data_IF_892667463015
#
_entry.id   IF_892667463015
#
_cell.length_a   1.000
_cell.length_b   1.000
_cell.length_c   1.000
_cell.angle_alpha   90.00
_cell.angle_beta   90.00
_cell.angle_gamma   90.00
#
_symmetry.space_group_name_H-M   'P 1'
#
loop_
_entity.id
_entity.type
_entity.pdbx_description
1 polymer ?
2 non-polymer ?
3 non-polymer ?
4 non-polymer ?
5 non-polymer ?
6 water ?
#
# COMPACT_ATOMS: atom_id res chain seq x y z
N UNK A 3 46.24 -10.59 -1.55
CA UNK A 3 45.28 -11.54 -0.99
C UNK A 3 44.08 -10.84 -0.38
N UNK A 4 43.85 -11.04 0.92
CA UNK A 4 42.60 -10.58 1.51
C UNK A 4 42.42 -9.08 1.26
N UNK A 5 41.21 -8.70 0.90
CA UNK A 5 40.77 -7.31 0.82
C UNK A 5 41.05 -6.63 2.15
N UNK A 6 41.25 -5.33 2.10
CA UNK A 6 41.55 -4.56 3.29
C UNK A 6 40.39 -3.64 3.64
N UNK A 7 39.97 -3.67 4.90
CA UNK A 7 38.91 -2.78 5.38
C UNK A 7 39.43 -1.36 5.50
N UNK A 8 38.72 -0.40 4.90
CA UNK A 8 39.10 1.01 4.98
C UNK A 8 38.01 1.77 5.76
N UNK A 9 37.63 2.95 5.30
CA UNK A 9 36.81 3.83 6.12
C UNK A 9 35.38 3.34 6.27
N UNK A 10 34.74 3.64 7.40
CA UNK A 10 33.31 3.39 7.52
C UNK A 10 32.50 4.28 6.58
N UNK A 11 31.62 3.69 5.76
CA UNK A 11 30.74 4.48 4.89
C UNK A 11 29.45 4.86 5.60
N UNK A 12 28.95 3.98 6.45
CA UNK A 12 27.63 4.16 7.02
C UNK A 12 27.45 3.28 8.25
N UNK A 13 26.87 3.82 9.30
CA UNK A 13 26.45 3.03 10.44
C UNK A 13 24.94 3.01 10.52
N UNK A 14 24.36 1.82 10.32
CA UNK A 14 22.91 1.69 10.44
C UNK A 14 22.50 1.22 11.82
N UNK A 15 21.22 0.86 11.95
CA UNK A 15 20.70 0.42 13.22
C UNK A 15 21.33 -0.88 13.69
N UNK A 16 21.73 -1.75 12.76
CA UNK A 16 22.21 -3.08 13.10
C UNK A 16 23.59 -3.42 12.57
N UNK A 17 23.99 -2.78 11.46
CA UNK A 17 25.27 -3.08 10.83
C UNK A 17 26.03 -1.82 10.49
N UNK A 18 27.35 -1.95 10.34
CA UNK A 18 28.17 -0.91 9.71
C UNK A 18 28.56 -1.39 8.31
N UNK A 19 28.63 -0.45 7.38
CA UNK A 19 29.15 -0.71 6.04
C UNK A 19 30.50 -0.06 5.93
N UNK A 20 31.55 -0.84 5.64
CA UNK A 20 32.90 -0.30 5.46
C UNK A 20 33.31 -0.33 4.02
N UNK A 21 33.98 0.71 3.57
CA UNK A 21 34.71 0.68 2.32
C UNK A 21 35.86 -0.32 2.42
N UNK A 22 36.36 -0.75 1.26
CA UNK A 22 37.56 -1.60 1.20
C UNK A 22 38.53 -0.98 0.18
N UNK A 23 39.69 -1.60 0.01
CA UNK A 23 40.60 -1.17 -1.05
C UNK A 23 40.16 -1.59 -2.46
N UNK A 24 39.02 -2.28 -2.57
CA UNK A 24 38.40 -2.50 -3.89
C UNK A 24 37.20 -1.59 -4.02
N UNK A 25 37.13 -0.83 -5.10
CA UNK A 25 36.09 0.18 -5.20
C UNK A 25 34.70 -0.43 -5.35
N UNK A 26 34.61 -1.70 -5.72
CA UNK A 26 33.32 -2.35 -5.90
C UNK A 26 32.95 -3.33 -4.80
N UNK A 27 33.65 -3.28 -3.66
CA UNK A 27 33.36 -4.16 -2.54
C UNK A 27 33.16 -3.37 -1.25
N UNK A 28 32.30 -3.88 -0.38
CA UNK A 28 32.18 -3.38 0.99
C UNK A 28 32.27 -4.51 1.98
N UNK A 29 32.56 -4.17 3.24
CA UNK A 29 32.43 -5.13 4.31
C UNK A 29 31.25 -4.76 5.18
N UNK A 30 30.38 -5.74 5.39
CA UNK A 30 29.20 -5.57 6.24
C UNK A 30 29.52 -6.14 7.60
N UNK A 31 29.47 -5.30 8.64
CA UNK A 31 29.83 -5.67 9.99
C UNK A 31 28.59 -5.70 10.87
N UNK A 32 28.32 -6.86 11.46
CA UNK A 32 27.11 -7.04 12.26
C UNK A 32 27.33 -6.70 13.73
N UNK A 33 26.58 -5.72 14.22
CA UNK A 33 26.63 -5.31 15.62
C UNK A 33 25.69 -6.14 16.47
N UNK A 34 25.80 -6.01 17.79
CA UNK A 34 24.83 -6.61 18.70
C UNK A 34 23.65 -5.67 19.00
N UNK A 35 23.60 -4.49 18.36
CA UNK A 35 22.52 -3.52 18.55
C UNK A 35 21.20 -4.15 18.08
N UNK A 36 20.17 -4.03 18.90
CA UNK A 36 18.81 -4.37 18.55
C UNK A 36 17.98 -3.09 18.64
N UNK A 37 17.07 -2.90 17.69
CA UNK A 37 16.21 -1.72 17.66
C UNK A 37 14.80 -2.08 17.22
N UNK A 38 13.83 -1.33 17.69
CA UNK A 38 12.47 -1.54 17.23
C UNK A 38 11.69 -0.25 17.44
N UNK A 39 10.49 -0.17 16.86
CA UNK A 39 9.55 0.93 17.12
C UNK A 39 10.11 2.31 16.77
N UNK A 40 10.57 2.45 15.53
CA UNK A 40 11.01 3.74 15.03
C UNK A 40 12.13 4.31 15.88
N UNK A 41 13.01 3.41 16.30
CA UNK A 41 14.23 3.78 16.99
C UNK A 41 14.04 3.97 18.48
N UNK A 42 12.79 3.87 18.93
CA UNK A 42 12.46 4.18 20.31
C UNK A 42 12.94 3.11 21.28
N UNK A 43 13.00 1.86 20.83
CA UNK A 43 13.38 0.76 21.71
C UNK A 43 14.74 0.24 21.25
N UNK A 44 15.69 0.14 22.18
CA UNK A 44 17.04 -0.32 21.85
C UNK A 44 17.58 -1.20 22.94
N UNK A 45 18.46 -2.12 22.57
CA UNK A 45 19.18 -2.93 23.55
C UNK A 45 20.41 -3.47 22.88
N UNK A 46 21.37 -3.95 23.66
CA UNK A 46 22.42 -4.77 23.14
C UNK A 46 22.10 -6.20 23.46
N UNK A 47 22.14 -7.04 22.45
CA UNK A 47 21.84 -8.46 22.67
C UNK A 47 23.12 -9.24 22.36
N UNK A 48 23.78 -9.73 23.40
CA UNK A 48 25.11 -10.27 23.23
C UNK A 48 25.07 -11.42 22.22
N UNK A 49 26.01 -11.36 21.25
CA UNK A 49 26.23 -12.34 20.18
C UNK A 49 25.18 -12.31 19.06
N UNK A 50 24.20 -11.40 19.14
CA UNK A 50 23.23 -11.33 18.07
C UNK A 50 23.87 -11.08 16.70
N UNK A 51 24.87 -10.22 16.62
CA UNK A 51 25.51 -9.91 15.37
C UNK A 51 26.24 -11.10 14.80
N UNK A 52 26.86 -11.89 15.66
CA UNK A 52 27.53 -13.10 15.21
C UNK A 52 26.51 -14.06 14.60
N UNK A 53 25.42 -14.33 15.31
CA UNK A 53 24.42 -15.25 14.79
C UNK A 53 23.80 -14.70 13.49
N UNK A 54 23.53 -13.40 13.43
CA UNK A 54 22.93 -12.87 12.20
C UNK A 54 23.90 -12.92 11.02
N UNK A 55 25.18 -12.65 11.26
CA UNK A 55 26.18 -12.79 10.20
C UNK A 55 26.26 -14.24 9.72
N UNK A 56 26.26 -15.17 10.66
CA UNK A 56 26.36 -16.60 10.33
C UNK A 56 25.13 -17.08 9.57
N UNK A 57 23.94 -16.68 10.04
CA UNK A 57 22.70 -17.09 9.36
C UNK A 57 22.61 -16.47 7.98
N UNK A 58 22.87 -15.16 7.88
CA UNK A 58 22.83 -14.47 6.58
C UNK A 58 23.81 -15.12 5.61
N UNK A 59 25.03 -15.40 6.06
CA UNK A 59 26.04 -15.98 5.20
C UNK A 59 25.60 -17.36 4.70
N UNK A 60 25.06 -18.17 5.60
CA UNK A 60 24.57 -19.51 5.20
C UNK A 60 23.46 -19.39 4.13
N UNK A 61 22.54 -18.47 4.36
CA UNK A 61 21.41 -18.33 3.48
C UNK A 61 21.85 -17.77 2.12
N UNK A 62 22.72 -16.76 2.11
CA UNK A 62 23.16 -16.21 0.83
C UNK A 62 24.03 -17.18 0.05
N UNK A 63 24.82 -18.02 0.73
CA UNK A 63 25.58 -19.01 -0.01
C UNK A 63 24.60 -19.96 -0.68
N UNK A 64 23.55 -20.35 0.05
CA UNK A 64 22.52 -21.24 -0.53
C UNK A 64 21.87 -20.56 -1.73
N UNK A 65 21.51 -19.28 -1.61
CA UNK A 65 20.83 -18.61 -2.70
C UNK A 65 21.78 -18.45 -3.90
N UNK A 66 23.05 -18.16 -3.64
CA UNK A 66 24.02 -18.08 -4.71
C UNK A 66 24.06 -19.40 -5.48
N UNK A 67 24.10 -20.50 -4.75
CA UNK A 67 24.18 -21.83 -5.36
C UNK A 67 22.95 -22.09 -6.23
N UNK A 68 21.80 -21.59 -5.79
CA UNK A 68 20.53 -21.76 -6.51
C UNK A 68 20.37 -20.80 -7.69
N UNK A 69 21.38 -20.00 -7.96
CA UNK A 69 21.42 -19.12 -9.12
C UNK A 69 20.81 -17.73 -8.90
N UNK A 70 20.51 -17.36 -7.65
CA UNK A 70 20.02 -16.01 -7.40
C UNK A 70 21.24 -15.09 -7.44
N UNK A 71 21.11 -13.96 -8.12
CA UNK A 71 22.23 -13.00 -8.14
C UNK A 71 22.20 -12.18 -6.86
N UNK A 72 23.25 -12.27 -6.06
CA UNK A 72 23.28 -11.56 -4.79
C UNK A 72 24.58 -10.81 -4.62
N UNK A 73 24.59 -9.96 -3.60
CA UNK A 73 25.80 -9.23 -3.25
C UNK A 73 26.85 -10.05 -2.50
N UNK A 74 26.51 -11.27 -2.08
CA UNK A 74 27.34 -11.94 -1.09
C UNK A 74 28.54 -12.61 -1.72
N UNK A 75 29.74 -12.31 -1.22
CA UNK A 75 30.96 -12.94 -1.70
C UNK A 75 31.47 -13.98 -0.72
N UNK A 76 31.77 -13.56 0.52
CA UNK A 76 32.24 -14.54 1.50
C UNK A 76 32.17 -14.00 2.91
N UNK A 77 32.00 -14.91 3.85
CA UNK A 77 32.10 -14.57 5.25
C UNK A 77 33.56 -14.36 5.58
N UNK A 78 33.85 -13.31 6.35
CA UNK A 78 35.25 -13.01 6.71
C UNK A 78 35.64 -13.41 8.12
N UNK A 79 34.73 -13.19 9.07
CA UNK A 79 35.00 -13.49 10.48
C UNK A 79 33.65 -13.58 11.19
N UNK A 80 33.65 -13.67 12.51
CA UNK A 80 32.39 -13.89 13.22
C UNK A 80 31.33 -12.82 12.90
N UNK A 81 31.75 -11.57 12.69
CA UNK A 81 30.79 -10.47 12.49
C UNK A 81 30.73 -9.90 11.07
N UNK A 82 31.72 -10.20 10.25
CA UNK A 82 31.91 -9.50 8.99
C UNK A 82 31.73 -10.38 7.77
N UNK A 83 31.16 -9.79 6.71
CA UNK A 83 31.11 -10.44 5.41
C UNK A 83 31.53 -9.46 4.33
N UNK A 84 32.13 -10.01 3.28
CA UNK A 84 32.55 -9.28 2.10
C UNK A 84 31.42 -9.33 1.08
N UNK A 85 30.97 -8.17 0.61
CA UNK A 85 29.89 -8.08 -0.35
C UNK A 85 30.20 -7.13 -1.49
N UNK A 86 29.56 -7.33 -2.63
CA UNK A 86 29.63 -6.35 -3.70
C UNK A 86 28.97 -5.05 -3.20
N UNK A 87 29.55 -3.91 -3.55
CA UNK A 87 28.97 -2.63 -3.21
C UNK A 87 27.87 -2.30 -4.19
N UNK A 88 26.66 -2.18 -3.69
CA UNK A 88 25.52 -1.91 -4.58
C UNK A 88 24.89 -0.57 -4.27
N UNK A 89 24.14 -0.02 -5.22
CA UNK A 89 23.32 1.14 -4.97
C UNK A 89 21.94 0.64 -4.56
N UNK A 90 21.63 0.74 -3.28
CA UNK A 90 20.40 0.17 -2.76
C UNK A 90 19.18 0.88 -3.35
N UNK A 91 18.21 0.09 -3.83
CA UNK A 91 16.92 0.65 -4.22
C UNK A 91 16.16 0.91 -2.93
N UNK A 92 15.62 2.13 -2.73
CA UNK A 92 15.12 2.54 -1.40
C UNK A 92 13.73 2.00 -1.04
N UNK A 93 13.60 0.68 -1.15
CA UNK A 93 12.37 -0.06 -0.87
C UNK A 93 12.67 -1.25 0.01
N UNK A 94 11.88 -1.44 1.04
CA UNK A 94 11.87 -2.70 1.76
C UNK A 94 10.84 -3.58 1.07
N UNK A 95 11.28 -4.73 0.58
CA UNK A 95 10.38 -5.61 -0.16
C UNK A 95 9.96 -6.72 0.81
N UNK A 96 8.71 -6.70 1.20
CA UNK A 96 8.21 -7.60 2.26
C UNK A 96 7.32 -8.68 1.64
N UNK A 97 7.62 -9.92 2.01
CA UNK A 97 6.79 -11.07 1.63
C UNK A 97 6.05 -11.55 2.86
N UNK A 98 4.75 -11.80 2.72
CA UNK A 98 4.01 -12.40 3.84
C UNK A 98 3.34 -13.66 3.33
N UNK A 99 3.76 -14.79 3.87
CA UNK A 99 3.10 -16.07 3.57
C UNK A 99 1.90 -16.29 4.44
N UNK A 100 1.95 -15.73 5.65
CA UNK A 100 0.88 -15.78 6.64
C UNK A 100 0.77 -14.35 7.16
N UNK A 101 -0.44 -13.90 7.52
CA UNK A 101 -0.57 -12.54 8.07
C UNK A 101 -0.14 -12.46 9.53
N UNK A 102 0.77 -11.54 9.84
CA UNK A 102 1.26 -11.38 11.19
C UNK A 102 1.70 -9.93 11.34
N UNK A 103 2.16 -9.57 12.52
CA UNK A 103 2.76 -8.25 12.73
C UNK A 103 1.88 -7.11 12.20
N UNK A 104 2.47 -6.21 11.39
CA UNK A 104 1.80 -4.97 11.05
C UNK A 104 0.59 -5.19 10.13
N UNK A 105 0.66 -6.18 9.24
CA UNK A 105 -0.48 -6.45 8.40
C UNK A 105 -1.64 -6.92 9.25
N UNK A 106 -1.37 -7.86 10.16
CA UNK A 106 -2.47 -8.39 10.96
C UNK A 106 -3.08 -7.28 11.81
N UNK A 107 -2.23 -6.44 12.42
CA UNK A 107 -2.73 -5.38 13.30
C UNK A 107 -3.59 -4.39 12.53
N UNK A 108 -3.11 -3.96 11.36
CA UNK A 108 -3.81 -2.86 10.68
C UNK A 108 -5.07 -3.33 9.95
N UNK A 109 -5.16 -4.63 9.65
CA UNK A 109 -6.37 -5.14 9.00
C UNK A 109 -7.27 -5.90 9.97
N UNK A 110 -6.93 -5.83 11.25
CA UNK A 110 -7.76 -6.42 12.29
C UNK A 110 -7.86 -7.94 12.17
N UNK A 111 -6.76 -8.56 11.75
CA UNK A 111 -6.68 -10.02 11.65
C UNK A 111 -5.89 -10.60 12.82
N UNK A 112 -6.22 -11.82 13.23
CA UNK A 112 -5.39 -12.53 14.21
C UNK A 112 -4.08 -12.99 13.56
N UNK A 113 -2.96 -12.84 14.26
CA UNK A 113 -1.70 -13.31 13.72
C UNK A 113 -1.83 -14.79 13.42
N UNK A 114 -1.34 -15.21 12.25
CA UNK A 114 -1.50 -16.59 11.83
C UNK A 114 -2.60 -16.74 10.79
N UNK A 115 -3.36 -15.66 10.52
CA UNK A 115 -4.41 -15.68 9.49
C UNK A 115 -3.87 -16.19 8.17
N UNK A 116 -4.57 -17.18 7.61
CA UNK A 116 -4.15 -17.77 6.35
C UNK A 116 -4.61 -16.93 5.18
N UNK A 117 -3.66 -16.57 4.34
CA UNK A 117 -3.91 -15.66 3.23
C UNK A 117 -4.29 -16.42 1.97
N UNK A 118 -5.16 -15.84 1.17
CA UNK A 118 -5.58 -16.50 -0.06
C UNK A 118 -4.52 -16.41 -1.16
N UNK A 119 -3.57 -15.49 -1.00
CA UNK A 119 -2.47 -15.34 -1.95
C UNK A 119 -1.27 -14.86 -1.18
N UNK A 120 -0.08 -15.20 -1.66
CA UNK A 120 1.16 -14.71 -1.03
C UNK A 120 1.20 -13.19 -1.18
N UNK A 121 1.46 -12.49 -0.07
CA UNK A 121 1.53 -11.02 -0.13
C UNK A 121 2.94 -10.57 -0.49
N UNK A 122 3.03 -9.69 -1.48
CA UNK A 122 4.25 -8.94 -1.78
C UNK A 122 3.91 -7.51 -1.52
N UNK A 123 4.77 -6.80 -0.77
CA UNK A 123 4.48 -5.40 -0.49
C UNK A 123 5.74 -4.59 -0.39
N UNK A 124 5.60 -3.28 -0.48
CA UNK A 124 6.71 -2.37 -0.36
C UNK A 124 6.58 -1.45 0.82
N UNK A 125 7.69 -1.21 1.50
CA UNK A 125 7.78 -0.04 2.36
C UNK A 125 8.83 0.88 1.79
N UNK A 126 8.58 2.18 1.87
CA UNK A 126 9.57 3.15 1.42
C UNK A 126 10.68 3.23 2.47
N UNK A 127 11.94 3.04 2.04
CA UNK A 127 13.06 3.01 2.98
C UNK A 127 13.45 4.46 3.34
N UNK A 128 12.74 4.98 4.32
CA UNK A 128 13.01 6.34 4.81
C UNK A 128 12.60 6.31 6.27
N UNK A 129 13.58 6.16 7.16
CA UNK A 129 13.25 5.98 8.56
C UNK A 129 12.60 7.24 9.18
N UNK A 130 12.89 8.42 8.62
CA UNK A 130 12.28 9.66 9.09
C UNK A 130 10.77 9.71 8.87
N UNK A 131 10.30 8.92 7.90
CA UNK A 131 8.87 8.82 7.58
C UNK A 131 8.28 7.55 8.20
N UNK A 132 9.09 6.80 8.94
CA UNK A 132 8.58 5.59 9.55
C UNK A 132 8.44 4.43 8.57
N UNK A 133 9.19 4.45 7.46
CA UNK A 133 9.17 3.34 6.48
C UNK A 133 7.72 3.00 6.10
N UNK A 134 7.01 3.97 5.54
CA UNK A 134 5.58 3.76 5.26
C UNK A 134 5.31 2.72 4.18
N UNK A 135 4.23 1.97 4.36
CA UNK A 135 3.68 1.13 3.29
C UNK A 135 3.38 1.97 2.07
N UNK A 136 3.83 1.53 0.89
CA UNK A 136 3.48 2.19 -0.37
C UNK A 136 3.16 1.14 -1.40
N UNK A 137 2.50 1.51 -2.47
CA UNK A 137 2.27 0.57 -3.55
C UNK A 137 3.19 0.86 -4.75
N UNK A 138 3.09 0.06 -5.80
CA UNK A 138 4.03 0.19 -6.92
C UNK A 138 3.92 1.54 -7.60
N UNK A 139 2.69 2.05 -7.70
CA UNK A 139 2.46 3.33 -8.35
C UNK A 139 3.08 4.46 -7.53
N UNK A 140 2.95 4.41 -6.20
CA UNK A 140 3.64 5.39 -5.37
C UNK A 140 5.14 5.31 -5.61
N UNK A 141 5.70 4.10 -5.64
CA UNK A 141 7.14 3.94 -5.77
C UNK A 141 7.64 4.55 -7.08
N UNK A 142 6.95 4.28 -8.19
CA UNK A 142 7.34 4.83 -9.48
C UNK A 142 7.04 6.32 -9.49
N UNK A 143 5.88 6.68 -8.93
CA UNK A 143 5.43 8.07 -8.98
C UNK A 143 6.33 9.07 -8.25
N UNK A 144 7.06 8.61 -7.24
CA UNK A 144 8.03 9.47 -6.52
C UNK A 144 9.47 9.28 -7.00
N UNK A 145 9.66 8.43 -8.00
CA UNK A 145 10.98 8.25 -8.57
C UNK A 145 11.90 7.30 -7.84
N UNK A 146 11.35 6.50 -6.94
CA UNK A 146 12.13 5.50 -6.19
C UNK A 146 12.61 4.34 -7.07
N UNK A 147 11.85 4.03 -8.14
CA UNK A 147 12.07 2.87 -8.98
C UNK A 147 11.29 3.07 -10.28
N UNK A 148 11.32 2.08 -11.16
CA UNK A 148 10.53 2.07 -12.38
C UNK A 148 9.71 0.80 -12.40
N UNK A 149 8.68 0.74 -13.24
CA UNK A 149 7.93 -0.51 -13.35
C UNK A 149 8.79 -1.69 -13.82
N UNK A 150 9.71 -1.44 -14.74
CA UNK A 150 10.58 -2.51 -15.23
C UNK A 150 11.49 -3.04 -14.11
N UNK A 151 12.03 -2.13 -13.30
CA UNK A 151 12.86 -2.58 -12.18
C UNK A 151 12.03 -3.33 -11.13
N UNK A 152 10.83 -2.84 -10.83
CA UNK A 152 9.98 -3.54 -9.86
C UNK A 152 9.63 -4.93 -10.35
N UNK A 153 9.30 -5.05 -11.63
CA UNK A 153 8.95 -6.36 -12.15
C UNK A 153 10.05 -7.36 -11.87
N UNK A 154 11.29 -6.93 -12.14
CA UNK A 154 12.44 -7.80 -11.91
C UNK A 154 12.56 -8.12 -10.41
N UNK A 155 12.53 -7.09 -9.56
CA UNK A 155 12.57 -7.29 -8.12
C UNK A 155 11.55 -8.34 -7.66
N UNK A 156 10.32 -8.24 -8.14
CA UNK A 156 9.28 -9.18 -7.70
C UNK A 156 9.55 -10.59 -8.22
N UNK A 157 10.09 -10.72 -9.42
CA UNK A 157 10.40 -12.04 -9.94
C UNK A 157 11.48 -12.71 -9.09
N UNK A 158 12.52 -11.96 -8.71
CA UNK A 158 13.56 -12.52 -7.85
C UNK A 158 12.96 -12.85 -6.47
N UNK A 159 12.15 -11.92 -5.93
CA UNK A 159 11.59 -12.08 -4.60
C UNK A 159 10.75 -13.35 -4.55
N UNK A 160 9.93 -13.62 -5.58
CA UNK A 160 9.07 -14.80 -5.57
C UNK A 160 9.95 -16.07 -5.56
N UNK A 161 11.05 -16.07 -6.31
CA UNK A 161 11.90 -17.25 -6.34
C UNK A 161 12.68 -17.44 -5.03
N UNK A 162 13.06 -16.34 -4.40
CA UNK A 162 13.68 -16.41 -3.07
C UNK A 162 12.69 -17.00 -2.05
N UNK A 163 11.42 -16.54 -2.08
CA UNK A 163 10.40 -17.08 -1.18
C UNK A 163 10.27 -18.59 -1.38
N UNK A 164 10.22 -19.04 -2.63
CA UNK A 164 10.09 -20.49 -2.85
C UNK A 164 11.26 -21.28 -2.27
N UNK A 165 12.47 -20.79 -2.49
CA UNK A 165 13.65 -21.48 -1.98
C UNK A 165 13.66 -21.46 -0.46
N UNK A 166 13.40 -20.30 0.15
CA UNK A 166 13.48 -20.20 1.60
C UNK A 166 12.35 -20.95 2.29
N UNK A 167 11.13 -20.86 1.75
CA UNK A 167 10.02 -21.58 2.36
C UNK A 167 10.38 -23.06 2.51
N UNK A 168 10.99 -23.62 1.46
CA UNK A 168 11.31 -25.05 1.43
C UNK A 168 12.49 -25.40 2.35
N UNK A 169 13.50 -24.53 2.38
CA UNK A 169 14.65 -24.82 3.22
C UNK A 169 14.23 -24.78 4.69
N UNK A 170 13.36 -23.83 5.05
CA UNK A 170 12.90 -23.73 6.43
C UNK A 170 11.90 -24.83 6.78
N UNK A 171 11.01 -25.18 5.85
CA UNK A 171 9.99 -26.18 6.14
C UNK A 171 10.66 -27.55 6.39
N UNK A 172 11.77 -27.82 5.71
CA UNK A 172 12.52 -29.06 5.91
C UNK A 172 13.03 -29.19 7.34
N UNK A 173 13.20 -28.05 8.02
CA UNK A 173 13.63 -28.02 9.43
C UNK A 173 12.49 -27.66 10.37
N UNK A 174 11.26 -27.88 9.93
CA UNK A 174 10.09 -27.64 10.77
C UNK A 174 9.93 -26.19 11.19
N UNK A 175 10.33 -25.28 10.31
CA UNK A 175 10.09 -23.85 10.53
C UNK A 175 9.18 -23.33 9.43
N UNK A 176 8.10 -22.67 9.83
CA UNK A 176 7.30 -21.89 8.89
C UNK A 176 7.88 -20.50 8.72
N UNK A 177 8.17 -20.15 7.47
CA UNK A 177 8.64 -18.81 7.15
C UNK A 177 7.41 -17.93 6.99
N UNK A 178 7.12 -17.13 8.02
CA UNK A 178 5.86 -16.41 8.11
C UNK A 178 5.89 -15.16 7.22
N UNK A 179 6.97 -14.40 7.34
CA UNK A 179 7.14 -13.19 6.55
C UNK A 179 8.60 -12.82 6.58
N UNK A 180 9.02 -11.91 5.69
CA UNK A 180 10.42 -11.48 5.71
C UNK A 180 10.57 -10.23 4.85
N UNK A 181 11.71 -9.56 5.02
CA UNK A 181 11.97 -8.33 4.32
C UNK A 181 13.28 -8.47 3.55
N UNK A 182 13.26 -8.12 2.27
CA UNK A 182 14.44 -8.10 1.40
C UNK A 182 14.79 -6.70 0.98
N UNK A 183 16.06 -6.49 0.65
CA UNK A 183 16.46 -5.31 -0.11
C UNK A 183 17.30 -5.70 -1.30
N UNK A 184 17.23 -4.87 -2.32
CA UNK A 184 17.91 -5.06 -3.58
C UNK A 184 18.73 -3.85 -3.88
N UNK A 185 19.76 -4.07 -4.67
CA UNK A 185 20.57 -2.97 -5.18
C UNK A 185 20.97 -3.12 -6.62
N UNK A 186 21.35 -2.00 -7.23
CA UNK A 186 21.84 -1.94 -8.59
C UNK A 186 23.36 -2.16 -8.59
N UNK A 187 23.83 -3.03 -9.50
CA UNK A 187 25.25 -3.36 -9.58
C UNK A 187 25.59 -3.75 -11.01
N UNK A 188 26.43 -2.98 -11.67
CA UNK A 188 26.91 -3.29 -13.03
C UNK A 188 25.76 -3.64 -13.99
N UNK A 189 24.66 -2.89 -13.88
CA UNK A 189 23.52 -3.03 -14.78
C UNK A 189 22.44 -3.98 -14.31
N UNK A 190 22.72 -4.74 -13.25
CA UNK A 190 21.80 -5.75 -12.78
C UNK A 190 21.19 -5.42 -11.43
N UNK A 191 20.13 -6.13 -11.10
CA UNK A 191 19.53 -6.06 -9.77
C UNK A 191 20.01 -7.26 -8.93
N UNK A 192 20.68 -6.96 -7.81
CA UNK A 192 21.17 -8.01 -6.91
C UNK A 192 20.41 -7.96 -5.61
N UNK A 193 20.14 -9.14 -5.08
CA UNK A 193 19.70 -9.24 -3.69
C UNK A 193 20.82 -8.80 -2.76
N UNK A 194 20.52 -7.90 -1.82
CA UNK A 194 21.58 -7.35 -0.95
C UNK A 194 21.13 -7.41 0.48
N UNK A 195 21.77 -6.61 1.34
CA UNK A 195 21.41 -6.57 2.76
C UNK A 195 21.49 -7.95 3.46
N UNK A 196 20.47 -8.31 4.22
CA UNK A 196 20.51 -9.36 5.23
C UNK A 196 19.28 -10.26 5.14
N UNK A 197 19.41 -11.53 5.48
CA UNK A 197 18.26 -12.42 5.71
C UNK A 197 18.59 -13.16 6.99
N UNK A 198 17.91 -12.79 8.08
CA UNK A 198 18.24 -13.32 9.39
C UNK A 198 17.00 -13.27 10.27
N UNK A 199 17.10 -13.72 11.53
CA UNK A 199 15.93 -13.57 12.40
C UNK A 199 15.64 -12.10 12.78
N UNK A 200 16.51 -11.14 12.41
CA UNK A 200 16.13 -9.73 12.54
C UNK A 200 15.20 -9.28 11.44
N UNK A 201 15.15 -10.02 10.31
CA UNK A 201 14.44 -9.55 9.13
C UNK A 201 13.38 -10.54 8.65
N UNK A 202 13.11 -11.56 9.44
CA UNK A 202 12.14 -12.62 9.07
C UNK A 202 11.34 -12.95 10.31
N UNK A 203 10.16 -13.52 10.12
CA UNK A 203 9.46 -14.19 11.21
C UNK A 203 9.53 -15.69 10.95
N UNK A 204 9.94 -16.42 11.99
CA UNK A 204 10.14 -17.86 11.95
C UNK A 204 9.31 -18.46 13.07
N UNK A 205 8.34 -19.32 12.77
CA UNK A 205 7.58 -20.02 13.79
C UNK A 205 7.83 -21.51 13.66
N UNK A 206 8.04 -22.22 14.77
CA UNK A 206 8.09 -23.67 14.66
C UNK A 206 6.76 -24.18 14.08
N UNK A 207 6.84 -25.09 13.13
CA UNK A 207 5.67 -25.52 12.37
C UNK A 207 4.72 -26.38 13.19
N UNK A 208 5.21 -26.92 14.31
CA UNK A 208 4.36 -27.75 15.17
C UNK A 208 3.85 -26.96 16.38
N UNK A 209 4.72 -26.23 17.05
CA UNK A 209 4.35 -25.60 18.30
C UNK A 209 3.94 -24.17 18.14
N UNK A 210 4.40 -23.51 17.08
CA UNK A 210 4.26 -22.05 16.96
C UNK A 210 5.30 -21.21 17.69
N UNK A 211 6.30 -21.85 18.27
CA UNK A 211 7.38 -21.11 18.94
C UNK A 211 7.97 -20.04 18.00
N UNK A 212 8.04 -18.80 18.48
CA UNK A 212 8.60 -17.70 17.70
C UNK A 212 10.13 -17.70 17.93
N UNK A 213 10.88 -17.69 16.82
CA UNK A 213 12.34 -17.78 16.84
C UNK A 213 12.90 -16.63 16.01
N UNK A 214 12.64 -15.40 16.44
CA UNK A 214 13.08 -14.25 15.66
C UNK A 214 12.99 -13.00 16.54
N UNK A 215 13.19 -11.85 15.93
CA UNK A 215 13.26 -10.57 16.64
C UNK A 215 11.96 -10.21 17.36
N UNK A 216 10.83 -10.85 17.07
CA UNK A 216 9.63 -10.59 17.89
C UNK A 216 9.89 -10.90 19.35
N UNK A 217 10.82 -11.82 19.65
CA UNK A 217 11.10 -12.09 21.06
C UNK A 217 11.66 -10.82 21.75
N UNK A 218 12.46 -10.04 21.03
CA UNK A 218 12.95 -8.75 21.54
C UNK A 218 11.85 -7.71 21.50
N UNK A 219 11.15 -7.59 20.36
CA UNK A 219 10.11 -6.57 20.24
C UNK A 219 9.07 -6.66 21.34
N UNK A 220 8.68 -7.87 21.67
CA UNK A 220 7.56 -8.12 22.57
C UNK A 220 7.97 -8.58 23.97
N UNK A 221 9.25 -8.44 24.29
CA UNK A 221 9.76 -8.81 25.64
C UNK A 221 9.35 -10.22 26.01
N UNK A 222 9.61 -11.17 25.10
CA UNK A 222 9.17 -12.52 25.32
C UNK A 222 10.17 -13.35 26.11
N UNK A 223 11.39 -12.84 26.25
CA UNK A 223 12.45 -13.55 26.92
C UNK A 223 13.17 -14.57 26.04
N UNK A 224 14.29 -15.09 26.55
CA UNK A 224 15.07 -16.11 25.85
C UNK A 224 15.27 -15.74 24.38
N UNK A 225 15.73 -14.52 24.13
CA UNK A 225 15.84 -14.00 22.78
C UNK A 225 16.92 -14.70 21.96
N UNK A 226 18.15 -14.75 22.47
CA UNK A 226 19.23 -15.24 21.67
C UNK A 226 19.06 -16.74 21.38
N UNK A 227 18.43 -17.46 22.30
CA UNK A 227 18.13 -18.86 22.09
C UNK A 227 17.41 -19.06 20.78
N UNK A 228 16.47 -18.18 20.48
CA UNK A 228 15.69 -18.37 19.26
C UNK A 228 16.57 -18.27 18.04
N UNK A 229 17.48 -17.30 18.04
CA UNK A 229 18.41 -17.14 16.93
C UNK A 229 19.33 -18.35 16.81
N UNK A 230 19.85 -18.85 17.95
CA UNK A 230 20.70 -20.03 17.93
C UNK A 230 19.95 -21.23 17.37
N UNK A 231 18.66 -21.34 17.71
CA UNK A 231 17.86 -22.45 17.24
C UNK A 231 17.73 -22.41 15.72
N UNK A 232 17.47 -21.23 15.16
CA UNK A 232 17.38 -21.13 13.70
C UNK A 232 18.69 -21.56 13.04
N UNK A 233 19.82 -21.08 13.55
CA UNK A 233 21.10 -21.43 12.96
C UNK A 233 21.33 -22.93 13.09
N UNK A 234 21.05 -23.50 14.25
CA UNK A 234 21.33 -24.90 14.44
C UNK A 234 20.48 -25.74 13.48
N UNK A 235 19.22 -25.33 13.31
CA UNK A 235 18.35 -26.04 12.37
C UNK A 235 18.83 -25.91 10.93
N UNK A 236 19.26 -24.72 10.53
CA UNK A 236 19.79 -24.54 9.18
C UNK A 236 21.02 -25.40 8.92
N UNK A 237 21.74 -25.72 9.99
CA UNK A 237 22.98 -26.51 9.90
C UNK A 237 22.76 -27.99 10.09
N UNK A 238 21.51 -28.43 10.09
CA UNK A 238 21.25 -29.87 10.24
C UNK A 238 21.67 -30.62 9.00
N UNK B 2 -44.75 10.53 -16.07
CA UNK B 2 -45.43 9.26 -15.90
C UNK B 2 -45.06 8.53 -14.62
N UNK B 3 -45.09 7.20 -14.68
CA UNK B 3 -44.79 6.35 -13.54
C UNK B 3 -43.43 6.64 -12.91
N UNK B 4 -43.39 6.68 -11.57
CA UNK B 4 -42.15 6.77 -10.85
C UNK B 4 -42.07 5.68 -9.78
N UNK B 5 -40.86 5.23 -9.53
CA UNK B 5 -40.59 4.40 -8.35
C UNK B 5 -41.20 4.96 -7.06
N UNK B 6 -41.48 4.05 -6.13
CA UNK B 6 -41.94 4.43 -4.79
C UNK B 6 -40.80 4.21 -3.81
N UNK B 7 -40.47 5.22 -3.03
CA UNK B 7 -39.48 5.07 -1.99
C UNK B 7 -40.06 4.28 -0.82
N UNK B 8 -39.35 3.24 -0.38
CA UNK B 8 -39.79 2.41 0.72
C UNK B 8 -38.83 2.59 1.90
N UNK B 9 -38.49 1.51 2.60
CA UNK B 9 -37.80 1.66 3.87
C UNK B 9 -36.35 2.13 3.67
N UNK B 10 -35.83 2.88 4.64
CA UNK B 10 -34.40 3.20 4.59
C UNK B 10 -33.58 1.95 4.83
N UNK B 11 -32.63 1.67 3.92
CA UNK B 11 -31.76 0.50 4.06
C UNK B 11 -30.52 0.81 4.86
N UNK B 12 -30.01 2.04 4.74
CA UNK B 12 -28.69 2.39 5.30
C UNK B 12 -28.57 3.89 5.37
N UNK B 13 -28.04 4.38 6.48
CA UNK B 13 -27.62 5.78 6.56
C UNK B 13 -26.13 5.85 6.80
N UNK B 14 -25.42 6.51 5.90
CA UNK B 14 -23.98 6.69 6.01
C UNK B 14 -23.66 8.09 6.48
N UNK B 15 -22.39 8.47 6.31
CA UNK B 15 -21.92 9.78 6.71
C UNK B 15 -22.58 10.90 5.93
N UNK B 16 -22.82 10.69 4.64
CA UNK B 16 -23.30 11.77 3.79
C UNK B 16 -24.62 11.48 3.05
N UNK B 17 -24.96 10.21 2.90
CA UNK B 17 -26.17 9.85 2.15
C UNK B 17 -27.01 8.82 2.87
N UNK B 18 -28.29 8.76 2.51
CA UNK B 18 -29.15 7.64 2.89
C UNK B 18 -29.47 6.82 1.66
N UNK B 19 -29.54 5.50 1.83
CA UNK B 19 -29.96 4.62 0.78
C UNK B 19 -31.34 4.08 1.12
N UNK B 20 -32.31 4.29 0.22
CA UNK B 20 -33.66 3.76 0.43
C UNK B 20 -33.98 2.63 -0.53
N UNK B 21 -34.70 1.62 -0.02
CA UNK B 21 -35.30 0.61 -0.90
C UNK B 21 -36.36 1.27 -1.76
N UNK B 22 -36.76 0.60 -2.85
CA UNK B 22 -37.90 1.05 -3.65
C UNK B 22 -38.80 -0.17 -3.94
N UNK B 23 -39.90 0.08 -4.65
CA UNK B 23 -40.78 -1.01 -5.09
C UNK B 23 -40.18 -1.88 -6.19
N UNK B 24 -39.04 -1.47 -6.74
CA UNK B 24 -38.27 -2.36 -7.62
C UNK B 24 -37.14 -3.01 -6.84
N UNK B 25 -37.07 -4.34 -6.79
CA UNK B 25 -36.13 -4.99 -5.88
C UNK B 25 -34.67 -4.67 -6.16
N UNK B 26 -34.37 -4.31 -7.41
CA UNK B 26 -32.97 -4.06 -7.78
C UNK B 26 -32.61 -2.60 -7.92
N UNK B 27 -33.43 -1.72 -7.38
CA UNK B 27 -33.19 -0.28 -7.48
C UNK B 27 -33.25 0.34 -6.11
N UNK B 28 -32.40 1.36 -5.90
CA UNK B 28 -32.41 2.12 -4.66
C UNK B 28 -32.49 3.61 -4.98
N UNK B 29 -32.90 4.38 -3.98
CA UNK B 29 -32.79 5.83 -4.09
C UNK B 29 -31.67 6.30 -3.18
N UNK B 30 -30.76 7.08 -3.74
CA UNK B 30 -29.63 7.63 -2.98
C UNK B 30 -30.02 9.08 -2.65
N UNK B 31 -30.09 9.39 -1.36
CA UNK B 31 -30.52 10.70 -0.84
C UNK B 31 -29.32 11.44 -0.24
N UNK B 32 -29.01 12.62 -0.77
CA UNK B 32 -27.84 13.41 -0.33
C UNK B 32 -28.18 14.36 0.81
N UNK B 33 -27.52 14.18 1.95
CA UNK B 33 -27.68 15.02 3.14
C UNK B 33 -26.75 16.22 3.09
N UNK B 34 -26.94 17.14 4.04
CA UNK B 34 -26.01 18.28 4.15
C UNK B 34 -24.89 18.02 5.13
N UNK B 35 -24.85 16.82 5.71
CA UNK B 35 -23.80 16.44 6.64
C UNK B 35 -22.43 16.48 5.97
N UNK B 36 -21.47 17.11 6.65
CA UNK B 36 -20.06 17.03 6.30
C UNK B 36 -19.32 16.40 7.47
N UNK B 37 -18.37 15.52 7.16
CA UNK B 37 -17.63 14.78 8.18
C UNK B 37 -16.19 14.66 7.72
N UNK B 38 -15.26 14.66 8.66
CA UNK B 38 -13.88 14.37 8.34
C UNK B 38 -13.15 13.87 9.58
N UNK B 39 -11.92 13.39 9.38
CA UNK B 39 -11.02 13.02 10.47
C UNK B 39 -11.61 11.96 11.37
N UNK B 40 -11.99 10.84 10.76
CA UNK B 40 -12.47 9.68 11.49
C UNK B 40 -13.61 10.04 12.42
N UNK B 41 -14.49 10.91 11.93
CA UNK B 41 -15.66 11.31 12.67
C UNK B 41 -15.46 12.44 13.67
N UNK B 42 -14.26 12.99 13.75
CA UNK B 42 -14.00 13.99 14.78
C UNK B 42 -14.49 15.38 14.38
N UNK B 43 -14.64 15.60 13.07
CA UNK B 43 -15.02 16.92 12.57
C UNK B 43 -16.34 16.81 11.81
N UNK B 44 -17.30 17.69 12.12
CA UNK B 44 -18.61 17.65 11.50
C UNK B 44 -19.13 19.05 11.29
N UNK B 45 -20.00 19.19 10.30
CA UNK B 45 -20.77 20.43 10.12
C UNK B 45 -21.98 20.10 9.27
N UNK B 46 -22.98 20.96 9.34
CA UNK B 46 -24.07 20.97 8.40
C UNK B 46 -23.78 22.07 7.43
N UNK B 47 -23.59 21.72 6.17
CA UNK B 47 -23.29 22.71 5.16
C UNK B 47 -24.52 22.89 4.29
N UNK B 48 -25.27 23.97 4.48
CA UNK B 48 -26.56 24.11 3.82
C UNK B 48 -26.41 24.00 2.30
N UNK B 49 -27.24 23.14 1.72
CA UNK B 49 -27.31 22.87 0.28
C UNK B 49 -26.17 22.05 -0.29
N UNK B 50 -25.27 21.57 0.57
CA UNK B 50 -24.20 20.70 0.08
C UNK B 50 -24.75 19.45 -0.61
N UNK B 51 -25.80 18.86 -0.04
CA UNK B 51 -26.37 17.64 -0.62
C UNK B 51 -26.98 17.91 -1.97
N UNK B 52 -27.65 19.04 -2.15
CA UNK B 52 -28.22 19.39 -3.45
C UNK B 52 -27.10 19.52 -4.48
N UNK B 53 -26.02 20.22 -4.13
CA UNK B 53 -24.94 20.42 -5.07
C UNK B 53 -24.26 19.09 -5.42
N UNK B 54 -24.08 18.25 -4.41
CA UNK B 54 -23.43 16.95 -4.65
C UNK B 54 -24.30 16.02 -5.48
N UNK B 55 -25.61 16.04 -5.23
CA UNK B 55 -26.51 15.25 -6.06
C UNK B 55 -26.47 15.74 -7.51
N UNK B 56 -26.50 17.06 -7.67
CA UNK B 56 -26.50 17.64 -9.01
C UNK B 56 -25.20 17.36 -9.76
N UNK B 57 -24.07 17.51 -9.07
CA UNK B 57 -22.76 17.26 -9.70
C UNK B 57 -22.58 15.79 -10.03
N UNK B 58 -22.90 14.92 -9.08
CA UNK B 58 -22.83 13.48 -9.32
C UNK B 58 -23.68 13.09 -10.51
N UNK B 59 -24.90 13.60 -10.55
CA UNK B 59 -25.83 13.23 -11.63
C UNK B 59 -25.27 13.68 -12.97
N UNK B 60 -24.73 14.90 -13.03
CA UNK B 60 -24.19 15.40 -14.28
C UNK B 60 -23.02 14.53 -14.73
N UNK B 61 -22.10 14.20 -13.80
CA UNK B 61 -20.92 13.42 -14.11
C UNK B 61 -21.31 11.98 -14.52
N UNK B 62 -22.24 11.34 -13.79
CA UNK B 62 -22.63 9.98 -14.16
C UNK B 62 -23.39 9.94 -15.49
N UNK B 63 -24.17 10.96 -15.81
CA UNK B 63 -24.82 10.98 -17.11
C UNK B 63 -23.75 11.03 -18.20
N UNK B 64 -22.73 11.85 -18.00
CA UNK B 64 -21.61 11.95 -18.93
C UNK B 64 -20.89 10.62 -19.05
N UNK B 65 -20.57 9.97 -17.93
CA UNK B 65 -19.90 8.67 -17.99
C UNK B 65 -20.77 7.61 -18.67
N UNK B 66 -22.06 7.61 -18.39
CA UNK B 66 -22.97 6.67 -19.08
C UNK B 66 -22.89 6.86 -20.59
N UNK B 67 -22.88 8.12 -21.02
CA UNK B 67 -22.85 8.46 -22.44
C UNK B 67 -21.53 8.04 -23.11
N UNK B 68 -20.47 7.97 -22.31
CA UNK B 68 -19.14 7.53 -22.77
C UNK B 68 -19.00 6.00 -22.72
N UNK B 69 -20.05 5.32 -22.27
CA UNK B 69 -20.02 3.86 -22.32
C UNK B 69 -19.53 3.21 -21.04
N UNK B 70 -19.31 3.98 -19.97
CA UNK B 70 -19.01 3.36 -18.68
C UNK B 70 -20.26 2.75 -18.08
N UNK B 71 -20.15 1.53 -17.58
CA UNK B 71 -21.30 0.92 -16.91
C UNK B 71 -21.40 1.46 -15.49
N UNK B 72 -22.51 2.11 -15.19
CA UNK B 72 -22.68 2.74 -13.89
C UNK B 72 -24.02 2.41 -13.26
N UNK B 73 -24.13 2.68 -11.95
CA UNK B 73 -25.41 2.48 -11.27
C UNK B 73 -26.45 3.56 -11.56
N UNK B 74 -26.06 4.64 -12.25
CA UNK B 74 -26.91 5.82 -12.25
C UNK B 74 -28.01 5.69 -13.30
N UNK B 75 -29.26 5.89 -12.86
CA UNK B 75 -30.42 5.86 -13.77
C UNK B 75 -30.96 7.26 -14.02
N UNK B 76 -31.33 7.98 -12.98
CA UNK B 76 -31.85 9.33 -13.18
C UNK B 76 -31.92 10.11 -11.88
N UNK B 77 -31.80 11.41 -12.01
CA UNK B 77 -31.94 12.30 -10.89
C UNK B 77 -33.43 12.49 -10.64
N UNK B 78 -33.88 12.33 -9.40
CA UNK B 78 -35.33 12.40 -9.07
C UNK B 78 -35.80 13.77 -8.58
N UNK B 79 -34.98 14.41 -7.74
CA UNK B 79 -35.30 15.70 -7.16
C UNK B 79 -33.97 16.32 -6.70
N UNK B 80 -34.05 17.45 -6.01
CA UNK B 80 -32.84 18.18 -5.66
C UNK B 80 -31.83 17.31 -4.90
N UNK B 81 -32.29 16.39 -4.07
CA UNK B 81 -31.37 15.59 -3.25
C UNK B 81 -31.26 14.12 -3.62
N UNK B 82 -32.20 13.61 -4.42
CA UNK B 82 -32.31 12.15 -4.62
C UNK B 82 -32.04 11.74 -6.03
N UNK B 83 -31.45 10.56 -6.17
CA UNK B 83 -31.28 9.97 -7.49
C UNK B 83 -31.61 8.49 -7.42
N UNK B 84 -32.12 7.99 -8.53
CA UNK B 84 -32.48 6.58 -8.68
C UNK B 84 -31.28 5.82 -9.25
N UNK B 85 -30.87 4.77 -8.54
CA UNK B 85 -29.68 3.98 -8.95
C UNK B 85 -29.98 2.51 -8.89
N UNK B 86 -29.26 1.75 -9.70
CA UNK B 86 -29.24 0.31 -9.57
C UNK B 86 -28.67 -0.06 -8.22
N UNK B 87 -29.29 -1.03 -7.56
CA UNK B 87 -28.81 -1.50 -6.28
C UNK B 87 -27.62 -2.44 -6.51
N UNK B 88 -26.45 -2.10 -5.96
CA UNK B 88 -25.27 -2.94 -6.17
C UNK B 88 -24.77 -3.52 -4.88
N UNK B 89 -24.04 -4.62 -5.01
CA UNK B 89 -23.30 -5.20 -3.90
C UNK B 89 -21.92 -4.52 -3.93
N UNK B 90 -21.67 -3.59 -3.01
CA UNK B 90 -20.43 -2.81 -3.07
C UNK B 90 -19.21 -3.68 -2.78
N UNK B 91 -18.19 -3.55 -3.61
CA UNK B 91 -16.90 -4.19 -3.36
C UNK B 91 -16.23 -3.31 -2.30
N UNK B 92 -15.71 -3.90 -1.20
CA UNK B 92 -15.31 -3.11 -0.02
C UNK B 92 -13.93 -2.46 -0.16
N UNK B 93 -13.76 -1.75 -1.28
CA UNK B 93 -12.51 -1.03 -1.58
C UNK B 93 -12.83 0.37 -2.07
N UNK B 94 -12.15 1.35 -1.52
CA UNK B 94 -12.14 2.66 -2.13
C UNK B 94 -11.03 2.60 -3.18
N UNK B 95 -11.36 3.04 -4.39
CA UNK B 95 -10.37 3.06 -5.46
C UNK B 95 -9.98 4.50 -5.71
N UNK B 96 -8.74 4.83 -5.38
CA UNK B 96 -8.32 6.22 -5.38
C UNK B 96 -7.34 6.44 -6.52
N UNK B 97 -7.57 7.50 -7.28
CA UNK B 97 -6.68 7.91 -8.36
C UNK B 97 -6.02 9.21 -7.92
N UNK B 98 -4.70 9.30 -8.04
CA UNK B 98 -4.03 10.58 -7.77
C UNK B 98 -3.25 10.98 -9.02
N UNK B 99 -3.63 12.12 -9.59
CA UNK B 99 -2.87 12.73 -10.66
C UNK B 99 -1.76 13.61 -10.11
N UNK B 100 -1.99 14.20 -8.94
CA UNK B 100 -1.07 15.11 -8.25
C UNK B 100 -1.08 14.66 -6.81
N UNK B 101 0.04 14.74 -6.12
CA UNK B 101 0.09 14.31 -4.71
C UNK B 101 -0.46 15.39 -3.78
N UNK B 102 -1.39 15.02 -2.91
CA UNK B 102 -2.01 15.98 -1.99
C UNK B 102 -2.47 15.25 -0.75
N UNK B 103 -2.91 16.03 0.23
CA UNK B 103 -3.46 15.51 1.46
C UNK B 103 -2.52 14.65 2.30
N UNK B 104 -3.14 13.78 3.08
CA UNK B 104 -2.41 12.84 3.91
C UNK B 104 -1.35 12.05 3.12
N UNK B 105 -1.66 11.67 1.89
CA UNK B 105 -0.72 10.95 1.02
C UNK B 105 0.66 11.69 0.72
N UNK B 106 0.55 12.93 0.29
CA UNK B 106 1.73 13.77 0.20
C UNK B 106 2.43 13.85 1.55
N UNK B 107 1.64 13.96 2.61
CA UNK B 107 2.22 14.06 3.94
C UNK B 107 2.97 12.79 4.34
N UNK B 108 2.39 11.61 4.11
CA UNK B 108 3.04 10.38 4.56
C UNK B 108 4.33 10.07 3.80
N UNK B 109 4.48 10.61 2.60
CA UNK B 109 5.67 10.37 1.78
C UNK B 109 6.65 11.54 1.75
N UNK B 110 6.38 12.57 2.55
CA UNK B 110 7.28 13.70 2.63
C UNK B 110 7.30 14.54 1.36
N UNK B 111 6.18 14.58 0.66
CA UNK B 111 6.08 15.35 -0.56
C UNK B 111 5.40 16.68 -0.28
N UNK B 112 5.80 17.70 -1.02
CA UNK B 112 5.04 18.94 -1.06
C UNK B 112 3.66 18.70 -1.65
N UNK B 113 2.62 19.30 -1.08
CA UNK B 113 1.31 19.21 -1.66
C UNK B 113 1.36 19.86 -3.03
N UNK B 114 0.88 19.17 -4.05
CA UNK B 114 0.98 19.66 -5.42
C UNK B 114 2.08 18.98 -6.21
N UNK B 115 2.85 18.12 -5.55
CA UNK B 115 3.93 17.38 -6.22
C UNK B 115 3.41 16.67 -7.46
N UNK B 116 4.10 16.87 -8.58
CA UNK B 116 3.70 16.24 -9.84
C UNK B 116 4.21 14.81 -9.89
N UNK B 117 3.28 13.87 -9.83
CA UNK B 117 3.64 12.45 -9.81
C UNK B 117 4.17 12.03 -11.15
N UNK B 118 5.14 11.11 -11.14
CA UNK B 118 5.81 10.69 -12.36
C UNK B 118 5.01 9.67 -13.15
N UNK B 119 4.00 9.11 -12.52
CA UNK B 119 3.02 8.24 -13.20
C UNK B 119 1.71 8.43 -12.45
N UNK B 120 0.58 8.21 -13.11
CA UNK B 120 -0.70 8.28 -12.42
C UNK B 120 -0.74 7.24 -11.32
N UNK B 121 -1.13 7.65 -10.12
CA UNK B 121 -1.25 6.73 -9.00
C UNK B 121 -2.65 6.14 -8.93
N UNK B 122 -2.69 4.82 -8.80
CA UNK B 122 -3.92 4.08 -8.48
C UNK B 122 -3.64 3.43 -7.15
N UNK B 123 -4.61 3.49 -6.25
CA UNK B 123 -4.47 2.87 -4.96
C UNK B 123 -5.79 2.37 -4.39
N UNK B 124 -5.70 1.51 -3.38
CA UNK B 124 -6.85 0.96 -2.71
C UNK B 124 -6.84 1.33 -1.24
N UNK B 125 -8.01 1.58 -0.71
CA UNK B 125 -8.21 1.73 0.70
C UNK B 125 -9.26 0.69 1.08
N UNK B 126 -9.03 -0.09 2.12
CA UNK B 126 -10.01 -1.08 2.56
C UNK B 126 -11.17 -0.35 3.21
N UNK B 127 -12.40 -0.61 2.75
CA UNK B 127 -13.55 0.07 3.28
C UNK B 127 -13.97 -0.48 4.61
N UNK B 128 -13.33 0.02 5.65
CA UNK B 128 -13.67 -0.34 7.00
C UNK B 128 -13.34 0.88 7.85
N UNK B 129 -14.35 1.69 8.13
CA UNK B 129 -14.12 2.98 8.80
C UNK B 129 -13.53 2.76 10.21
N UNK B 130 -13.83 1.61 10.82
CA UNK B 130 -13.30 1.29 12.14
C UNK B 130 -11.79 1.01 12.14
N UNK B 131 -11.25 0.59 11.00
CA UNK B 131 -9.82 0.40 10.84
C UNK B 131 -9.19 1.65 10.25
N UNK B 132 -10.00 2.69 10.07
CA UNK B 132 -9.53 3.92 9.46
C UNK B 132 -9.31 3.87 7.96
N UNK B 133 -10.01 2.95 7.28
CA UNK B 133 -9.91 2.83 5.81
C UNK B 133 -8.46 2.75 5.38
N UNK B 134 -7.74 1.72 5.85
CA UNK B 134 -6.30 1.66 5.59
C UNK B 134 -5.94 1.45 4.13
N UNK B 135 -4.89 2.13 3.69
CA UNK B 135 -4.22 1.81 2.44
C UNK B 135 -3.86 0.33 2.42
N UNK B 136 -4.24 -0.36 1.34
CA UNK B 136 -3.77 -1.73 1.13
C UNK B 136 -3.39 -1.90 -0.33
N UNK B 137 -2.60 -2.95 -0.62
CA UNK B 137 -2.25 -3.26 -1.99
C UNK B 137 -3.08 -4.41 -2.56
N UNK B 138 -2.87 -4.74 -3.83
CA UNK B 138 -3.69 -5.74 -4.52
C UNK B 138 -3.59 -7.10 -3.84
N UNK B 139 -2.38 -7.47 -3.38
CA UNK B 139 -2.17 -8.76 -2.72
C UNK B 139 -2.86 -8.81 -1.38
N UNK B 140 -2.83 -7.69 -0.63
CA UNK B 140 -3.61 -7.68 0.61
C UNK B 140 -5.09 -7.90 0.30
N UNK B 141 -5.60 -7.18 -0.71
CA UNK B 141 -7.02 -7.22 -1.03
C UNK B 141 -7.46 -8.63 -1.42
N UNK B 142 -6.68 -9.28 -2.27
CA UNK B 142 -6.98 -10.66 -2.65
C UNK B 142 -6.77 -11.59 -1.46
N UNK B 143 -5.72 -11.33 -0.70
CA UNK B 143 -5.31 -12.20 0.38
C UNK B 143 -6.33 -12.30 1.49
N UNK B 144 -7.09 -11.23 1.73
CA UNK B 144 -8.11 -11.26 2.78
C UNK B 144 -9.51 -11.53 2.22
N UNK B 145 -9.59 -11.82 0.90
CA UNK B 145 -10.85 -12.22 0.32
C UNK B 145 -11.75 -11.05 -0.05
N UNK B 146 -11.20 -9.84 -0.12
CA UNK B 146 -12.01 -8.66 -0.47
C UNK B 146 -12.36 -8.60 -1.96
N UNK B 147 -11.55 -9.27 -2.79
CA UNK B 147 -11.64 -9.19 -4.24
C UNK B 147 -10.84 -10.33 -4.85
N UNK B 148 -10.78 -10.37 -6.16
CA UNK B 148 -9.95 -11.34 -6.89
C UNK B 148 -9.04 -10.56 -7.83
N UNK B 149 -7.99 -11.20 -8.33
CA UNK B 149 -7.12 -10.49 -9.27
C UNK B 149 -7.88 -10.03 -10.50
N UNK B 150 -8.77 -10.86 -11.01
CA UNK B 150 -9.45 -10.51 -12.24
C UNK B 150 -10.49 -9.41 -12.02
N UNK B 151 -11.18 -9.41 -10.88
CA UNK B 151 -12.07 -8.29 -10.55
C UNK B 151 -11.28 -7.00 -10.45
N UNK B 152 -10.15 -7.04 -9.73
CA UNK B 152 -9.33 -5.82 -9.62
C UNK B 152 -8.87 -5.34 -11.00
N UNK B 153 -8.44 -6.27 -11.85
CA UNK B 153 -7.99 -5.88 -13.17
C UNK B 153 -9.08 -5.11 -13.91
N UNK B 154 -10.31 -5.60 -13.83
CA UNK B 154 -11.41 -4.92 -14.51
C UNK B 154 -11.68 -3.54 -13.87
N UNK B 155 -11.72 -3.50 -12.54
CA UNK B 155 -11.86 -2.24 -11.80
C UNK B 155 -10.82 -1.22 -12.22
N UNK B 156 -9.55 -1.63 -12.31
CA UNK B 156 -8.52 -0.70 -12.72
C UNK B 156 -8.68 -0.21 -14.17
N UNK B 157 -9.11 -1.10 -15.06
CA UNK B 157 -9.33 -0.69 -16.43
C UNK B 157 -10.42 0.39 -16.50
N UNK B 158 -11.52 0.17 -15.79
CA UNK B 158 -12.61 1.12 -15.81
C UNK B 158 -12.13 2.44 -15.15
N UNK B 159 -11.44 2.34 -14.02
CA UNK B 159 -10.97 3.50 -13.29
C UNK B 159 -10.05 4.36 -14.15
N UNK B 160 -9.15 3.73 -14.91
CA UNK B 160 -8.26 4.48 -15.77
C UNK B 160 -9.03 5.21 -16.85
N UNK B 161 -10.05 4.57 -17.41
CA UNK B 161 -10.88 5.24 -18.40
C UNK B 161 -11.63 6.42 -17.79
N UNK B 162 -12.17 6.23 -16.60
CA UNK B 162 -12.87 7.32 -15.91
C UNK B 162 -11.91 8.52 -15.67
N UNK B 163 -10.68 8.24 -15.23
CA UNK B 163 -9.71 9.32 -15.06
C UNK B 163 -9.47 10.07 -16.37
N UNK B 164 -9.29 9.36 -17.49
CA UNK B 164 -9.04 10.06 -18.73
C UNK B 164 -10.22 10.96 -19.11
N UNK B 165 -11.43 10.45 -18.94
CA UNK B 165 -12.61 11.24 -19.27
C UNK B 165 -12.73 12.45 -18.36
N UNK B 166 -12.62 12.23 -17.05
CA UNK B 166 -12.82 13.34 -16.10
C UNK B 166 -11.70 14.37 -16.17
N UNK B 167 -10.45 13.91 -16.29
CA UNK B 167 -9.34 14.85 -16.36
C UNK B 167 -9.60 15.82 -17.49
N UNK B 168 -10.02 15.31 -18.63
CA UNK B 168 -10.24 16.16 -19.79
C UNK B 168 -11.44 17.08 -19.62
N UNK B 169 -12.54 16.56 -19.07
CA UNK B 169 -13.74 17.38 -18.89
C UNK B 169 -13.44 18.56 -17.92
N UNK B 170 -12.69 18.26 -16.86
CA UNK B 170 -12.36 19.30 -15.90
C UNK B 170 -11.33 20.28 -16.46
N UNK B 171 -10.34 19.76 -17.18
CA UNK B 171 -9.33 20.62 -17.77
C UNK B 171 -9.92 21.67 -18.71
N UNK B 172 -10.95 21.29 -19.45
CA UNK B 172 -11.63 22.21 -20.36
C UNK B 172 -12.30 23.38 -19.63
N UNK B 173 -12.53 23.20 -18.34
CA UNK B 173 -13.14 24.26 -17.50
C UNK B 173 -12.14 24.81 -16.48
N UNK B 174 -10.85 24.69 -16.78
CA UNK B 174 -9.81 25.27 -15.93
C UNK B 174 -9.80 24.70 -14.51
N UNK B 175 -10.11 23.41 -14.40
CA UNK B 175 -10.01 22.70 -13.15
C UNK B 175 -9.02 21.58 -13.28
N UNK B 176 -8.02 21.56 -12.39
CA UNK B 176 -7.14 20.39 -12.27
C UNK B 176 -7.79 19.37 -11.36
N UNK B 177 -7.97 18.15 -11.89
CA UNK B 177 -8.51 17.03 -11.14
C UNK B 177 -7.33 16.40 -10.40
N UNK B 178 -7.19 16.73 -9.12
CA UNK B 178 -5.98 16.38 -8.37
C UNK B 178 -6.01 14.89 -7.98
N UNK B 179 -7.14 14.47 -7.43
CA UNK B 179 -7.33 13.08 -7.01
C UNK B 179 -8.81 12.85 -6.85
N UNK B 180 -9.21 11.58 -6.71
CA UNK B 180 -10.62 11.25 -6.51
C UNK B 180 -10.74 9.82 -6.06
N UNK B 181 -11.89 9.52 -5.50
CA UNK B 181 -12.18 8.19 -4.97
C UNK B 181 -13.42 7.64 -5.65
N UNK B 182 -13.33 6.38 -6.09
CA UNK B 182 -14.44 5.65 -6.72
C UNK B 182 -14.82 4.44 -5.87
N UNK B 183 -16.07 4.02 -6.01
CA UNK B 183 -16.50 2.71 -5.55
C UNK B 183 -17.21 1.97 -6.64
N UNK B 184 -17.06 0.65 -6.62
CA UNK B 184 -17.67 -0.26 -7.57
C UNK B 184 -18.54 -1.27 -6.85
N UNK B 185 -19.53 -1.81 -7.55
CA UNK B 185 -20.32 -2.89 -7.00
C UNK B 185 -20.80 -3.83 -8.07
N UNK B 186 -21.33 -4.96 -7.61
CA UNK B 186 -21.81 -6.01 -8.52
C UNK B 186 -23.32 -5.82 -8.69
N UNK B 187 -23.79 -5.87 -9.94
CA UNK B 187 -25.22 -5.81 -10.24
C UNK B 187 -25.44 -6.67 -11.47
N UNK B 188 -26.39 -7.60 -11.42
CA UNK B 188 -26.59 -8.50 -12.56
C UNK B 188 -25.31 -9.23 -12.95
N UNK B 189 -24.45 -9.50 -11.98
CA UNK B 189 -23.18 -10.15 -12.24
C UNK B 189 -22.13 -9.24 -12.88
N UNK B 190 -22.46 -7.98 -13.11
CA UNK B 190 -21.53 -7.07 -13.76
C UNK B 190 -20.91 -6.08 -12.77
N UNK B 191 -19.74 -5.58 -13.10
CA UNK B 191 -19.04 -4.59 -12.26
C UNK B 191 -19.45 -3.21 -12.69
N UNK B 192 -20.17 -2.51 -11.81
CA UNK B 192 -20.63 -1.15 -12.12
C UNK B 192 -19.93 -0.12 -11.25
N UNK B 193 -19.64 1.03 -11.83
CA UNK B 193 -19.26 2.19 -11.03
C UNK B 193 -20.48 2.66 -10.23
N UNK B 194 -20.29 2.90 -8.93
CA UNK B 194 -21.42 3.22 -8.07
C UNK B 194 -21.06 4.43 -7.19
N UNK B 195 -21.77 4.61 -6.08
CA UNK B 195 -21.51 5.71 -5.16
C UNK B 195 -21.58 7.08 -5.85
N UNK B 196 -20.57 7.94 -5.61
CA UNK B 196 -20.68 9.36 -5.86
C UNK B 196 -19.39 9.84 -6.51
N UNK B 197 -19.49 10.88 -7.35
CA UNK B 197 -18.32 11.63 -7.82
C UNK B 197 -18.69 13.10 -7.66
N UNK B 198 -18.13 13.74 -6.65
CA UNK B 198 -18.53 15.10 -6.31
C UNK B 198 -17.37 15.79 -5.61
N UNK B 199 -17.53 17.08 -5.23
CA UNK B 199 -16.45 17.75 -4.47
C UNK B 199 -16.27 17.14 -3.08
N UNK B 200 -17.14 16.24 -2.62
CA UNK B 200 -16.86 15.49 -1.39
C UNK B 200 -15.83 14.39 -1.62
N UNK B 201 -15.73 13.90 -2.87
CA UNK B 201 -14.94 12.70 -3.14
C UNK B 201 -13.84 12.92 -4.16
N UNK B 202 -13.60 14.19 -4.52
CA UNK B 202 -12.53 14.59 -5.43
C UNK B 202 -11.82 15.79 -4.84
N UNK B 203 -10.59 16.01 -5.30
CA UNK B 203 -9.93 17.30 -5.10
C UNK B 203 -9.90 18.04 -6.43
N UNK B 204 -10.40 19.28 -6.41
CA UNK B 204 -10.52 20.12 -7.59
C UNK B 204 -9.81 21.43 -7.27
N UNK B 205 -8.77 21.76 -8.03
CA UNK B 205 -8.06 23.04 -7.85
C UNK B 205 -8.21 23.85 -9.10
N UNK B 206 -8.44 25.16 -8.95
CA UNK B 206 -8.44 25.97 -10.14
C UNK B 206 -7.07 25.82 -10.83
N UNK B 207 -7.06 25.67 -12.15
CA UNK B 207 -5.82 25.38 -12.87
C UNK B 207 -4.86 26.57 -12.94
N UNK B 208 -5.36 27.78 -12.69
CA UNK B 208 -4.52 28.97 -12.72
C UNK B 208 -4.05 29.36 -11.34
N UNK B 209 -4.95 29.43 -10.38
CA UNK B 209 -4.58 29.96 -9.07
C UNK B 209 -4.31 28.90 -8.01
N UNK B 210 -4.68 27.64 -8.27
CA UNK B 210 -4.64 26.61 -7.25
C UNK B 210 -5.77 26.59 -6.26
N UNK B 211 -6.72 27.52 -6.37
CA UNK B 211 -7.74 27.63 -5.34
C UNK B 211 -8.60 26.38 -5.25
N UNK B 212 -8.80 25.91 -4.02
CA UNK B 212 -9.53 24.66 -3.79
C UNK B 212 -11.02 24.89 -3.93
N UNK B 213 -11.71 23.96 -4.59
CA UNK B 213 -13.16 24.07 -4.78
C UNK B 213 -13.87 22.79 -4.37
N UNK B 214 -13.45 22.24 -3.24
CA UNK B 214 -13.89 20.93 -2.82
C UNK B 214 -13.97 20.86 -1.30
N UNK B 215 -14.14 19.66 -0.80
CA UNK B 215 -14.32 19.41 0.62
C UNK B 215 -13.13 19.83 1.46
N UNK B 216 -11.95 20.00 0.89
CA UNK B 216 -10.83 20.52 1.71
C UNK B 216 -11.14 21.90 2.29
N UNK B 217 -12.05 22.66 1.67
CA UNK B 217 -12.40 23.94 2.28
C UNK B 217 -13.09 23.70 3.63
N UNK B 218 -13.86 22.64 3.76
CA UNK B 218 -14.42 22.23 5.05
C UNK B 218 -13.35 21.60 5.95
N UNK B 219 -12.55 20.69 5.43
CA UNK B 219 -11.58 19.99 6.28
C UNK B 219 -10.63 20.97 6.93
N UNK B 220 -10.25 22.03 6.21
CA UNK B 220 -9.23 22.99 6.66
C UNK B 220 -9.82 24.32 7.08
N UNK B 221 -11.14 24.39 7.27
CA UNK B 221 -11.77 25.60 7.83
C UNK B 221 -11.48 26.83 7.00
N UNK B 222 -11.55 26.68 5.68
CA UNK B 222 -11.19 27.77 4.77
C UNK B 222 -12.35 28.70 4.42
N UNK B 223 -13.56 28.35 4.85
CA UNK B 223 -14.75 29.11 4.55
C UNK B 223 -15.22 29.01 3.10
N UNK B 224 -16.39 29.59 2.83
CA UNK B 224 -16.96 29.58 1.49
C UNK B 224 -16.96 28.20 0.86
N UNK B 225 -17.39 27.22 1.65
CA UNK B 225 -17.36 25.84 1.18
C UNK B 225 -18.38 25.69 0.05
N UNK B 226 -19.61 26.11 0.28
CA UNK B 226 -20.65 25.90 -0.71
C UNK B 226 -20.34 26.69 -1.99
N UNK B 227 -19.72 27.86 -1.86
CA UNK B 227 -19.38 28.62 -3.05
C UNK B 227 -18.42 27.85 -3.97
N UNK B 228 -17.50 27.09 -3.40
CA UNK B 228 -16.59 26.30 -4.22
C UNK B 228 -17.33 25.17 -4.94
N UNK B 229 -18.27 24.53 -4.25
CA UNK B 229 -19.05 23.47 -4.90
C UNK B 229 -19.91 24.05 -6.02
N UNK B 230 -20.50 25.23 -5.78
CA UNK B 230 -21.34 25.86 -6.79
C UNK B 230 -20.51 26.21 -8.01
N UNK B 231 -19.26 26.61 -7.77
CA UNK B 231 -18.40 26.98 -8.87
C UNK B 231 -18.10 25.76 -9.74
N UNK B 232 -17.84 24.62 -9.11
CA UNK B 232 -17.60 23.40 -9.88
C UNK B 232 -18.84 23.10 -10.74
N UNK B 233 -20.03 23.17 -10.15
CA UNK B 233 -21.25 22.86 -10.92
C UNK B 233 -21.42 23.85 -12.05
N UNK B 234 -21.19 25.12 -11.76
CA UNK B 234 -21.39 26.12 -12.79
C UNK B 234 -20.40 25.98 -13.95
N UNK B 235 -19.18 25.54 -13.66
CA UNK B 235 -18.22 25.30 -14.72
C UNK B 235 -18.59 24.05 -15.52
N UNK B 236 -19.06 23.01 -14.83
CA UNK B 236 -19.49 21.82 -15.56
C UNK B 236 -20.66 22.06 -16.50
N UNK B 237 -21.48 23.04 -16.16
CA UNK B 237 -22.66 23.42 -16.95
C UNK B 237 -22.36 24.48 -18.01
N UNK B 238 -21.09 24.79 -18.23
CA UNK B 238 -20.75 25.75 -19.26
C UNK B 238 -20.97 25.20 -20.66
#
# INVERSE_FOLDING_TARGET
SNAMVNQLEMLYEGKAKKIYATDKEDMVIVHYKDDATAFNGEKKAQIESKGVLNNEITSLIFEMLNKEGIKTHFVEKLNDRDQLCKKVEIVPLEVIVRNVAAGSMAKRLGLEEGYELKTTVFELSYKDDSLGDPLINDYHAVGIGATTFEELNKIYEITAKVNEILKEAFKKQNINLIDFKLEFGRYNGEILLADEISPDTCRFWDATTGEKMDKDRFRRDMGNVINGYREVLNRLRN
SNAMVNQLEMLYEGKAKKIYATDKEDMVIVHYKDDATAFNGEKKAQIESKGVLNNEITSLIFEMLNKEGIKTHFVEKLNDRDQLCKKVEIVPLEVIVRNVAAGSMAKRLGLEEGYELKTTVFELSYKDDSLGDPLINDYHAVGIGATTFEELNKIYEITAKVNEILKEAFKKQNINLIDFKLEFGRYNGEILLADEISPDTCRFWDATTGEKMDKDRFRRDMGNVINGYREVLNRLRN
#
